data_IF_255576289694
#
_entry.id   IF_255576289694
#
_cell.length_a   1.000
_cell.length_b   1.000
_cell.length_c   1.000
_cell.angle_alpha   90.00
_cell.angle_beta   90.00
_cell.angle_gamma   90.00
#
_symmetry.space_group_name_H-M   'P 1'
#
loop_
_entity.id
_entity.type
_entity.pdbx_description
1 polymer ?
#
# COMPACT_ATOMS: atom_id res chain seq x y z
N UNK A 1 -26.00 40.14 -69.93
CA UNK A 1 -25.64 38.94 -69.32
C UNK A 1 -24.87 39.89 -68.30
N UNK A 2 -24.97 39.40 -67.09
CA UNK A 2 -24.46 40.02 -65.58
C UNK A 2 -24.02 38.65 -64.96
N UNK A 3 -22.60 38.70 -64.83
CA UNK A 3 -22.07 37.55 -63.80
C UNK A 3 -22.81 37.37 -62.51
N UNK A 4 -23.47 36.12 -61.94
CA UNK A 4 -23.28 35.84 -60.68
C UNK A 4 -22.31 36.00 -60.26
N UNK A 5 -21.78 36.02 -58.82
CA UNK A 5 -21.09 35.59 -58.13
C UNK A 5 -21.29 34.51 -57.33
N UNK A 6 -20.68 33.44 -56.63
CA UNK A 6 -20.83 32.43 -55.84
C UNK A 6 -20.73 32.59 -54.35
N UNK A 7 -21.16 32.38 -53.53
CA UNK A 7 -20.73 32.79 -51.83
C UNK A 7 -19.90 31.88 -51.09
N UNK A 8 -18.39 32.75 -50.52
CA UNK A 8 -17.80 32.41 -50.33
C UNK A 8 -18.05 31.60 -49.04
N UNK A 9 -17.38 30.25 -48.98
CA UNK A 9 -17.63 29.31 -48.10
C UNK A 9 -16.48 29.48 -46.89
N UNK A 10 -16.97 29.92 -45.70
CA UNK A 10 -15.84 29.89 -44.46
C UNK A 10 -15.84 28.71 -44.29
N UNK A 11 -14.78 28.06 -44.20
CA UNK A 11 -14.52 26.42 -43.31
C UNK A 11 -14.09 27.24 -41.76
N UNK A 12 -14.60 27.16 -41.01
CA UNK A 12 -14.31 27.58 -39.62
C UNK A 12 -13.43 26.05 -39.20
N UNK A 13 -12.45 26.12 -39.36
CA UNK A 13 -11.10 24.78 -38.85
C UNK A 13 -11.14 25.38 -36.82
N UNK A 14 -12.37 24.20 -36.54
CA UNK A 14 -12.45 24.53 -34.91
C UNK A 14 -11.07 23.81 -34.26
N UNK A 15 -10.74 23.95 -33.82
CA UNK A 15 -9.74 23.50 -33.46
C UNK A 15 -9.81 23.22 -31.32
N UNK A 16 -10.42 22.13 -31.88
CA UNK A 16 -10.81 20.85 -30.79
C UNK A 16 -9.20 21.08 -30.02
N UNK A 17 -9.01 21.88 -28.46
CA UNK A 17 -7.75 21.46 -28.00
C UNK A 17 -8.47 20.23 -26.71
N UNK A 18 -7.92 19.58 -26.69
CA UNK A 18 -7.88 18.36 -25.88
C UNK A 18 -7.95 18.73 -24.25
N UNK A 19 -9.07 18.96 -23.76
CA UNK A 19 -9.21 18.93 -22.18
C UNK A 19 -8.54 17.92 -21.71
N UNK A 20 -6.88 17.73 -21.72
CA UNK A 20 -6.46 16.50 -20.57
C UNK A 20 -6.94 17.18 -18.96
N UNK A 21 -7.69 16.35 -18.62
CA UNK A 21 -8.16 16.36 -17.33
C UNK A 21 -6.98 15.92 -16.37
N UNK A 22 -6.09 16.57 -16.12
CA UNK A 22 -5.19 16.10 -15.00
C UNK A 22 -5.83 15.94 -13.81
N UNK A 23 -6.01 14.43 -12.83
CA UNK A 23 -6.57 14.02 -12.43
C UNK A 23 -5.44 14.07 -11.28
N UNK A 24 -5.63 14.96 -10.33
CA UNK A 24 -4.79 15.21 -8.87
C UNK A 24 -5.41 13.99 -8.46
N UNK A 25 -4.74 12.87 -8.33
CA UNK A 25 -4.49 11.58 -7.35
C UNK A 25 -3.60 11.88 -6.01
N UNK A 26 -4.50 11.88 -4.89
CA UNK A 26 -3.41 12.28 -3.91
C UNK A 26 -2.96 11.00 -3.46
N UNK A 27 -1.88 10.32 -3.85
CA UNK A 27 -1.30 9.22 -3.62
C UNK A 27 -0.97 8.60 -2.01
N UNK A 28 -1.36 8.11 -1.30
CA UNK A 28 -0.78 7.77 -0.43
C UNK A 28 -0.02 6.56 -0.47
N UNK A 29 1.14 6.76 0.51
CA UNK A 29 2.15 5.92 0.37
C UNK A 29 2.54 5.31 2.30
N UNK A 30 2.45 3.99 2.04
CA UNK A 30 3.29 3.17 2.94
C UNK A 30 4.54 2.81 3.26
N UNK A 31 4.89 3.70 4.11
CA UNK A 31 6.78 3.41 4.25
C UNK A 31 7.14 2.19 5.32
N UNK A 32 7.48 0.99 5.01
CA UNK A 32 7.41 -0.44 6.21
C UNK A 32 8.84 -0.21 6.28
N UNK A 33 9.76 -0.35 7.94
CA UNK A 33 10.72 -0.41 8.06
C UNK A 33 11.04 -1.21 9.13
N UNK A 34 11.85 -1.72 8.17
CA UNK A 34 12.39 -2.94 9.54
C UNK A 34 13.90 -2.55 10.68
N UNK A 35 13.54 -2.93 11.98
CA UNK A 35 14.18 -2.54 12.87
C UNK A 35 14.78 -3.45 13.44
N UNK A 36 14.18 -4.76 12.92
CA UNK A 36 14.74 -6.03 14.01
C UNK A 36 15.88 -6.39 13.52
N UNK A 37 16.44 -6.71 14.56
CA UNK A 37 18.18 -7.19 14.38
C UNK A 37 18.45 -8.56 13.23
N UNK A 38 17.64 -8.89 12.61
CA UNK A 38 17.19 -9.64 11.38
C UNK A 38 15.92 -9.29 10.27
N UNK A 39 16.62 -10.08 9.52
CA UNK A 39 15.66 -10.02 8.28
C UNK A 39 14.12 -10.60 8.13
N UNK A 40 13.07 -9.39 7.34
CA UNK A 40 11.97 -9.92 7.58
C UNK A 40 11.35 -10.16 5.81
N UNK A 41 10.09 -10.74 6.11
CA UNK A 41 9.36 -10.25 4.69
C UNK A 41 8.40 -9.79 4.60
N UNK A 42 8.04 -8.91 4.45
CA UNK A 42 6.89 -8.23 4.79
C UNK A 42 5.93 -8.75 3.42
N UNK A 43 4.94 -8.95 3.72
CA UNK A 43 3.43 -9.33 2.77
C UNK A 43 2.49 -8.25 3.03
N UNK A 44 1.79 -8.08 1.91
CA UNK A 44 0.20 -7.57 1.41
C UNK A 44 -0.31 -8.13 1.47
N UNK A 45 -2.13 -7.78 1.39
CA UNK A 45 -3.44 -8.51 1.12
C UNK A 45 -4.00 -7.47 0.61
N UNK A 46 -4.47 -6.71 -0.12
CA UNK A 46 -5.65 -5.91 -0.62
C UNK A 46 -6.80 -7.16 -0.17
N UNK A 47 -7.67 -6.06 0.36
CA UNK A 47 -9.40 -6.17 0.67
C UNK A 47 -10.50 -5.67 -0.09
N UNK A 48 -11.63 -5.82 0.55
CA UNK A 48 -13.03 -5.30 -0.09
C UNK A 48 -13.06 -5.03 -1.94
N UNK A 49 -12.42 -5.95 -2.18
CA UNK A 49 -12.42 -5.55 -3.84
C UNK A 49 -11.50 -4.81 -4.71
N UNK A 50 -10.60 -3.98 -3.89
CA UNK A 50 -9.06 -3.18 -4.16
C UNK A 50 -8.32 -3.64 -4.74
N UNK A 51 -7.40 -3.17 -5.67
CA UNK A 51 -6.23 -3.49 -6.22
C UNK A 51 -5.50 -4.22 -5.27
N UNK A 52 -4.35 -4.94 -5.35
CA UNK A 52 -3.20 -5.92 -4.72
C UNK A 52 -2.16 -4.43 -4.76
N UNK A 53 -1.30 -3.94 -3.95
CA UNK A 53 -0.36 -3.32 -4.41
C UNK A 53 1.06 -3.62 -4.91
N UNK A 54 1.38 -2.50 -5.70
CA UNK A 54 2.68 -3.15 -6.66
C UNK A 54 3.59 -4.10 -6.29
N UNK A 55 3.64 -4.84 -4.91
CA UNK A 55 4.98 -5.49 -4.45
C UNK A 55 3.84 -6.06 -2.92
N UNK A 56 3.57 -7.51 -3.28
CA UNK A 56 2.71 -8.13 -2.79
C UNK A 56 3.04 -8.59 -1.27
N UNK A 57 4.85 -9.29 -1.68
CA UNK A 57 5.68 -9.19 -0.89
C UNK A 57 7.36 -9.23 -1.50
N UNK A 58 8.14 -8.95 -0.37
CA UNK A 58 9.55 -8.78 -0.35
C UNK A 58 10.59 -8.72 0.73
N UNK A 59 11.62 -8.94 0.18
CA UNK A 59 12.64 -8.76 1.81
C UNK A 59 13.09 -7.81 2.02
N UNK A 60 13.09 -7.62 3.40
CA UNK A 60 13.75 -6.14 4.16
C UNK A 60 14.55 -6.44 5.17
N UNK A 61 16.07 -6.30 4.94
CA UNK A 61 16.79 -6.66 6.16
C UNK A 61 17.12 -5.50 7.00
N UNK A 62 17.70 -5.73 8.17
CA UNK A 62 17.65 -4.87 8.98
C UNK A 62 17.88 -3.04 9.05
N UNK A 63 17.12 -2.76 9.37
CA UNK A 63 17.60 -1.17 9.38
C UNK A 63 17.02 -0.22 8.32
N UNK A 64 16.68 -1.62 6.85
CA UNK A 64 15.79 -1.31 5.75
C UNK A 64 14.41 -0.95 5.69
N UNK A 65 14.21 -0.03 4.38
CA UNK A 65 12.47 0.72 4.55
C UNK A 65 12.63 0.91 3.22
N UNK A 66 11.00 0.29 3.04
CA UNK A 66 10.24 0.35 1.71
C UNK A 66 9.42 1.52 1.61
N UNK A 67 9.24 1.95 0.46
CA UNK A 67 7.93 2.87 0.31
C UNK A 67 7.13 2.22 -0.86
N UNK A 68 5.85 1.68 -0.63
CA UNK A 68 4.65 1.19 -1.82
C UNK A 68 3.80 2.33 -1.43
N UNK A 69 3.29 2.70 -2.93
CA UNK A 69 2.11 3.28 -2.94
C UNK A 69 1.25 3.04 -3.11
N UNK A 70 0.07 3.45 -2.69
CA UNK A 70 -1.51 2.88 -2.47
C UNK A 70 -2.46 4.19 -3.08
N UNK A 71 -3.50 3.89 -3.27
CA UNK A 71 -4.66 4.25 -4.11
C UNK A 71 -5.47 4.83 -2.75
N UNK A 72 -5.86 6.38 -3.48
CA UNK A 72 -7.11 6.78 -2.52
C UNK A 72 -8.30 5.37 -2.44
N UNK A 73 -8.97 5.33 -0.74
CA UNK A 73 -9.95 3.69 -0.79
C UNK A 73 -9.19 2.68 -0.72
N UNK A 74 -8.05 2.36 -0.51
CA UNK A 74 -7.23 0.97 -0.60
C UNK A 74 -7.86 0.83 0.91
N UNK A 75 -7.97 -0.75 0.73
CA UNK A 75 -8.44 -1.52 2.23
C UNK A 75 -7.52 -2.41 2.09
N UNK A 76 -7.16 -3.01 3.05
CA UNK A 76 -5.99 -4.17 3.31
C UNK A 76 -5.34 -4.33 4.18
N UNK A 77 -4.34 -5.69 4.56
CA UNK A 77 -3.26 -5.63 5.46
C UNK A 77 -2.16 -5.94 5.26
N UNK A 78 -1.77 -5.87 6.10
CA UNK A 78 0.45 -5.59 5.62
C UNK A 78 0.61 -6.49 7.06
N UNK A 79 1.93 -6.90 6.76
CA UNK A 79 2.17 -7.71 7.87
C UNK A 79 3.88 -8.34 7.39
N UNK A 80 4.64 -9.11 8.78
CA UNK A 80 5.80 -9.77 8.09
C UNK A 80 5.61 -11.14 8.90
N UNK A 81 6.63 -11.54 7.58
CA UNK A 81 7.46 -13.19 7.86
C UNK A 81 8.66 -13.56 8.30
N UNK A 82 8.58 -14.29 9.37
CA UNK A 82 10.06 -14.76 9.92
C UNK A 82 10.72 -15.90 9.63
N UNK A 83 11.87 -16.23 9.56
CA UNK A 83 12.64 -17.39 9.31
C UNK A 83 12.31 -17.93 8.08
N UNK A 84 12.29 -17.18 6.65
CA UNK A 84 11.96 -17.27 5.13
C UNK A 84 13.05 -17.96 5.11
N UNK A 85 12.65 -18.70 3.45
CA UNK A 85 13.97 -19.19 2.36
C UNK A 85 13.21 -19.66 1.26
N UNK A 86 13.67 -18.60 0.43
CA UNK A 86 13.07 -19.11 -1.11
C UNK A 86 14.11 -19.32 -2.23
N UNK A 87 14.33 -19.98 -2.94
CA UNK A 87 14.39 -20.26 -4.37
C UNK A 87 14.53 -18.98 -5.19
N UNK A 88 15.35 -19.05 -6.05
CA UNK A 88 15.60 -18.07 -7.47
C UNK A 88 14.21 -17.66 -8.10
N UNK A 89 13.03 -18.51 -7.79
CA UNK A 89 11.63 -18.40 -8.19
C UNK A 89 10.49 -17.77 -7.56
N UNK A 90 11.19 -17.48 -6.10
CA UNK A 90 10.32 -16.92 -4.94
C UNK A 90 9.96 -18.05 -4.61
N UNK A 91 9.48 -19.26 -4.80
CA UNK A 91 9.23 -20.44 -3.76
C UNK A 91 9.69 -21.02 -2.65
N UNK A 92 9.40 -20.98 -1.67
CA UNK A 92 9.84 -21.58 -0.42
C UNK A 92 8.96 -21.68 0.80
N UNK A 93 9.14 -21.35 1.69
CA UNK A 93 8.46 -21.17 3.28
C UNK A 93 9.17 -20.43 4.28
N UNK A 94 8.23 -19.92 5.09
CA UNK A 94 8.39 -19.01 6.15
C UNK A 94 8.12 -20.00 7.75
N UNK A 95 8.70 -19.31 9.31
CA UNK A 95 8.58 -20.34 9.96
C UNK A 95 7.32 -19.52 10.70
N UNK A 96 6.68 -18.60 10.51
CA UNK A 96 5.71 -17.11 10.43
C UNK A 96 5.10 -16.86 9.92
N UNK A 97 3.33 -16.19 9.34
CA UNK A 97 2.85 -15.68 8.43
C UNK A 97 3.32 -15.67 7.36
N UNK A 98 3.57 -17.12 7.14
CA UNK A 98 3.92 -17.72 5.80
C UNK A 98 2.69 -17.33 4.73
N UNK A 99 2.71 -17.29 3.23
CA UNK A 99 1.74 -16.86 2.31
C UNK A 99 1.27 -17.95 1.10
N UNK A 100 1.72 -19.15 1.95
CA UNK A 100 1.53 -20.25 0.39
C UNK A 100 2.40 -20.53 -0.01
N UNK A 101 4.02 -20.56 0.62
CA UNK A 101 5.27 -20.85 0.27
C UNK A 101 5.81 -20.15 -1.07
N UNK A 102 5.43 -18.85 -0.98
CA UNK A 102 5.83 -17.96 -2.13
C UNK A 102 6.08 -16.66 -1.51
N UNK A 103 7.48 -16.16 -2.19
CA UNK A 103 7.96 -14.51 -1.41
C UNK A 103 6.84 -13.39 -1.73
N UNK A 104 6.27 -13.43 -3.48
CA UNK A 104 5.40 -12.58 -3.72
C UNK A 104 3.43 -13.06 -3.58
N UNK A 105 2.88 -12.51 -1.59
CA UNK A 105 1.70 -13.34 -1.61
C UNK A 105 0.71 -13.27 -2.66
N UNK A 106 0.69 -12.61 -3.58
CA UNK A 106 -0.36 -12.89 -4.45
C UNK A 106 -1.89 -13.03 -4.26
N UNK A 107 -2.42 -12.59 -3.21
CA UNK A 107 -3.77 -12.13 -3.09
C UNK A 107 -3.82 -13.77 -1.67
N UNK A 108 -2.43 -13.69 -1.09
CA UNK A 108 -2.91 -15.15 -0.27
C UNK A 108 -2.71 -14.51 0.91
N UNK A 109 -3.93 -14.82 1.98
CA UNK A 109 -3.24 -13.88 3.81
C UNK A 109 -1.72 -15.14 4.34
N UNK A 110 -1.84 -14.14 5.69
CA UNK A 110 -1.05 -14.69 6.11
C UNK A 110 -1.00 -16.08 7.20
N UNK A 111 -0.38 -17.30 6.88
CA UNK A 111 -0.81 -18.20 7.62
C UNK A 111 -0.74 -17.71 9.56
N UNK A 112 -1.40 -17.86 10.07
CA UNK A 112 -0.99 -17.45 11.52
C UNK A 112 -0.23 -18.46 12.45
N UNK A 113 0.85 -17.97 13.00
CA UNK A 113 0.31 -16.42 14.05
C UNK A 113 0.70 -15.44 12.99
N UNK A 114 0.19 -14.65 13.15
CA UNK A 114 1.04 -12.99 12.63
C UNK A 114 0.17 -11.95 12.94
N UNK A 115 1.09 -11.14 13.82
CA UNK A 115 0.82 -9.70 14.13
C UNK A 115 0.45 -8.59 12.86
N UNK A 116 -0.97 -8.37 12.55
CA UNK A 116 -1.70 -7.34 11.32
C UNK A 116 -1.55 -5.78 11.73
N UNK A 117 -1.20 -5.38 10.00
CA UNK A 117 -1.62 -3.75 10.55
C UNK A 117 -2.64 -3.78 9.33
N UNK A 118 -3.82 -3.28 9.34
CA UNK A 118 -5.06 -3.38 9.04
C UNK A 118 -5.38 -2.00 8.80
N UNK A 119 -5.93 -1.50 7.18
CA UNK A 119 -6.39 -0.47 6.91
C UNK A 119 -7.67 -0.30 6.00
N UNK A 120 -8.12 0.64 5.85
CA UNK A 120 -9.18 1.36 5.12
C UNK A 120 -8.68 2.49 4.85
N UNK A 121 -8.63 3.31 4.00
CA UNK A 121 -7.94 4.45 3.15
C UNK A 121 -9.38 5.27 2.53
N UNK A 122 -9.44 6.22 3.10
CA UNK A 122 -10.67 6.86 2.95
C UNK A 122 -10.06 8.05 1.32
N UNK A 123 -11.50 8.07 0.53
CA UNK A 123 -11.54 8.89 -0.38
C UNK A 123 -12.15 10.35 -0.32
N UNK A 124 -10.90 11.05 -0.90
CA UNK A 124 -11.44 12.42 -1.22
C UNK A 124 -11.40 12.89 0.95
N UNK A 125 -12.14 13.70 1.54
CA UNK A 125 -11.99 14.42 2.99
C UNK A 125 -12.20 12.96 3.79
N UNK A 126 -12.95 11.56 3.34
CA UNK A 126 -12.73 10.36 4.50
C UNK A 126 -11.85 10.43 4.83
N UNK A 127 -12.43 9.67 6.21
CA UNK A 127 -10.84 9.31 6.85
C UNK A 127 -10.56 7.89 6.90
N UNK A 128 -9.45 7.70 7.27
CA UNK A 128 -9.03 6.69 7.33
C UNK A 128 -9.27 5.76 8.69
N UNK A 129 -9.11 4.77 8.31
CA UNK A 129 -9.67 3.68 9.63
C UNK A 129 -8.34 2.83 9.89
N UNK A 130 -7.36 2.76 10.42
CA UNK A 130 -6.41 1.38 10.98
C UNK A 130 -6.48 0.95 11.94
N UNK A 131 -5.75 -0.06 12.77
CA UNK A 131 -5.36 -0.60 13.70
C UNK A 131 -4.89 -1.62 13.39
N UNK A 132 -3.85 -2.29 14.58
CA UNK A 132 -2.79 -3.28 14.63
C UNK A 132 -3.43 -4.25 15.68
N UNK A 133 -3.63 -5.72 14.72
CA UNK A 133 -5.15 -6.49 14.70
C UNK A 133 -3.61 -7.99 15.04
N UNK A 134 -4.23 -8.63 16.57
CA UNK A 134 -3.83 -9.88 17.25
C UNK A 134 -4.89 -11.11 16.78
N UNK A 135 -5.67 -10.38 16.54
CA UNK A 135 -6.62 -11.84 16.71
C UNK A 135 -6.30 -13.12 15.59
N UNK A 136 -5.36 -12.45 14.35
CA UNK A 136 -4.88 -14.24 14.59
C UNK A 136 -3.29 -14.28 14.58
N UNK A 137 -3.21 -14.37 16.05
CA UNK A 137 -1.97 -14.16 16.40
C UNK A 137 -0.85 -13.32 16.66
N UNK A 138 0.00 -13.70 17.17
CA UNK A 138 1.21 -12.36 17.21
C UNK A 138 2.80 -13.38 16.99
N UNK A 139 3.37 -12.64 16.27
CA UNK A 139 4.72 -12.98 15.61
C UNK A 139 5.76 -12.03 15.76
N UNK A 140 5.13 -10.81 15.58
CA UNK A 140 6.18 -9.31 15.50
C UNK A 140 5.34 -8.53 16.34
N UNK A 141 6.52 -7.53 17.14
CA UNK A 141 5.93 -6.36 17.73
C UNK A 141 5.88 -5.24 16.22
N UNK A 142 4.51 -4.85 16.27
CA UNK A 142 4.68 -3.91 15.22
C UNK A 142 3.88 -2.40 15.64
N UNK A 143 4.34 -1.24 15.06
CA UNK A 143 3.87 0.00 15.11
C UNK A 143 3.40 0.59 13.98
N UNK A 144 2.30 1.35 13.58
CA UNK A 144 1.56 1.92 12.70
C UNK A 144 1.39 3.55 13.13
N UNK A 145 2.45 4.73 12.52
CA UNK A 145 2.34 5.56 12.74
C UNK A 145 2.03 6.50 11.61
N UNK A 146 0.84 7.46 11.54
CA UNK A 146 0.69 8.28 10.38
C UNK A 146 1.42 9.28 10.49
N UNK A 147 1.95 9.79 8.94
CA UNK A 147 2.90 10.63 8.91
C UNK A 147 2.15 12.04 7.73
N UNK A 148 2.06 13.21 8.05
CA UNK A 148 1.76 14.41 7.95
C UNK A 148 0.23 14.79 7.53
N UNK A 149 -0.62 14.25 8.55
CA UNK A 149 -2.12 14.55 9.02
C UNK A 149 -2.14 15.87 9.29
N UNK A 150 -3.09 16.42 8.40
CA UNK A 150 -4.38 17.15 9.04
C UNK A 150 -5.60 16.74 9.84
N UNK A 151 -4.91 16.58 11.35
CA UNK A 151 -6.26 15.78 12.02
C UNK A 151 -5.12 15.17 13.04
N UNK A 152 -5.86 14.77 14.14
CA UNK A 152 -5.87 14.12 14.98
C UNK A 152 -5.45 12.75 14.78
N UNK A 153 -4.67 12.09 13.69
CA UNK A 153 -4.62 10.74 13.90
C UNK A 153 -3.58 10.17 14.75
N UNK A 154 -3.43 9.16 15.79
CA UNK A 154 -2.35 8.33 16.48
C UNK A 154 -1.80 7.00 16.17
N UNK A 155 -0.34 7.30 16.70
CA UNK A 155 0.07 5.39 16.48
C UNK A 155 -0.50 4.85 17.07
N UNK A 156 -0.29 3.63 16.36
CA UNK A 156 -1.08 2.72 17.15
C UNK A 156 0.04 0.96 16.81
N UNK A 157 -0.15 0.18 17.98
CA UNK A 157 0.74 -0.73 17.98
C UNK A 157 0.60 -1.67 19.02
N UNK A 158 0.98 -3.44 18.87
CA UNK A 158 1.26 -4.07 19.69
C UNK A 158 2.51 -4.47 19.71
N UNK A 159 2.72 -3.34 21.23
CA UNK A 159 4.47 -3.44 21.89
C UNK A 159 4.35 -3.60 22.90
N UNK A 160 5.23 -3.75 23.85
CA UNK A 160 5.51 -3.49 25.25
C UNK A 160 6.35 -1.94 25.51
N UNK A 161 6.68 -1.08 24.00
CA UNK A 161 7.11 0.01 24.21
C UNK A 161 7.01 0.39 22.43
N UNK A 162 6.13 1.85 22.46
CA UNK A 162 5.72 2.32 20.96
C UNK A 162 7.07 2.25 20.49
N UNK A 163 8.18 2.79 21.20
CA UNK A 163 9.45 3.20 20.59
C UNK A 163 10.31 1.94 20.04
N UNK A 164 9.69 0.83 20.89
CA UNK A 164 10.35 -0.77 20.26
C UNK A 164 9.74 -1.90 19.25
N UNK A 165 9.03 -1.01 18.27
CA UNK A 165 8.13 -1.69 17.15
C UNK A 165 9.33 -2.42 16.08
N UNK A 166 9.17 -3.64 16.21
CA UNK A 166 10.11 -4.26 15.22
C UNK A 166 9.82 -4.12 13.30
N UNK A 167 8.47 -3.91 13.23
CA UNK A 167 8.27 -3.25 11.94
C UNK A 167 7.59 -2.11 12.47
N UNK A 168 7.60 -1.43 11.91
CA UNK A 168 7.23 0.28 11.60
C UNK A 168 6.74 0.50 10.67
N UNK A 169 5.10 0.80 10.40
CA UNK A 169 4.49 1.00 9.25
C UNK A 169 4.07 3.06 9.34
N UNK A 170 5.15 3.85 8.29
CA UNK A 170 4.18 4.97 8.08
C UNK A 170 3.53 5.53 6.89
N UNK A 171 2.37 6.05 7.11
CA UNK A 171 1.48 6.23 6.24
C UNK A 171 1.53 7.53 5.98
N UNK A 172 1.59 8.16 4.77
CA UNK A 172 1.87 9.51 4.27
C UNK A 172 0.73 9.72 3.12
N UNK A 173 -0.31 10.48 3.71
CA UNK A 173 -1.02 10.96 2.76
C UNK A 173 -0.20 12.23 2.22
#
# INVERSE_FOLDING_TARGET
>A
MLPITPPWMFFSFSIAIPFFSFSFSSACTFTVTNNCPHTIWPGTLAGSGTPQLPSTGFQLDSGQSVSIPAVPGWSGRIWARTGCTFDKSGAGTCQTGDCGGRLQCDGIGATPPASLFEITLGTGDDKDFYDVSIVDGYNLPLIAEPRGVYGGCNATGCVSNINMGMIAINQKT
#
